data_IF_565987981649
#
_entry.id   IF_565987981649
#
_cell.length_a   1.000
_cell.length_b   1.000
_cell.length_c   1.000
_cell.angle_alpha   90.00
_cell.angle_beta   90.00
_cell.angle_gamma   90.00
#
_symmetry.space_group_name_H-M   'P 1'
#
loop_
_entity.id
_entity.type
_entity.pdbx_description
1 polymer ?
#
# COMPACT_ATOMS: atom_id res chain seq x y z
N UNK A 1 2.74 54.29 -41.42
CA UNK A 1 1.57 52.98 -41.26
C UNK A 1 1.95 51.68 -41.45
N UNK A 2 3.17 51.30 -40.53
CA UNK A 2 3.72 49.58 -40.83
C UNK A 2 4.43 49.22 -39.00
N UNK A 3 4.27 50.23 -38.10
CA UNK A 3 4.08 49.72 -36.72
C UNK A 3 2.89 49.53 -35.83
N UNK A 4 2.14 49.63 -36.33
CA UNK A 4 1.00 49.37 -35.51
C UNK A 4 0.03 48.25 -35.97
N UNK A 5 0.67 47.41 -36.67
CA UNK A 5 0.27 46.06 -37.26
C UNK A 5 1.07 45.12 -36.25
N UNK A 6 2.25 45.19 -35.19
CA UNK A 6 2.61 44.98 -34.47
C UNK A 6 2.47 44.64 -33.40
N UNK A 7 1.27 44.92 -32.75
CA UNK A 7 1.16 45.15 -31.58
C UNK A 7 -0.43 44.43 -31.71
N UNK A 8 -1.10 44.31 -32.59
CA UNK A 8 -2.20 43.00 -32.87
C UNK A 8 -2.15 42.12 -32.46
N UNK A 9 -0.54 41.39 -33.06
CA UNK A 9 -0.26 39.58 -32.95
C UNK A 9 -0.33 39.38 -31.61
N UNK A 10 0.46 40.23 -30.92
CA UNK A 10 1.04 40.34 -29.31
C UNK A 10 -0.53 39.72 -28.51
N UNK A 11 -1.90 40.48 -29.29
CA UNK A 11 -2.99 40.47 -27.41
C UNK A 11 -3.41 38.85 -28.20
N UNK A 12 -3.19 38.33 -28.95
CA UNK A 12 -3.94 36.57 -29.48
C UNK A 12 -3.45 35.63 -28.84
N UNK A 13 -2.48 35.59 -28.11
CA UNK A 13 -1.65 34.62 -27.44
C UNK A 13 -1.95 34.15 -25.84
N UNK A 14 -2.74 35.25 -25.31
CA UNK A 14 -2.77 36.12 -23.97
C UNK A 14 -3.77 34.79 -23.35
N UNK A 15 -4.75 33.98 -23.84
CA UNK A 15 -5.86 33.50 -23.32
C UNK A 15 -6.15 31.92 -23.57
N UNK A 16 -5.38 30.60 -23.49
CA UNK A 16 -5.21 29.44 -22.68
C UNK A 16 -4.16 29.50 -22.02
N UNK A 17 -4.65 27.82 -21.22
CA UNK A 17 -3.57 27.79 -19.87
C UNK A 17 -3.79 28.30 -18.98
N UNK A 18 -4.71 28.42 -18.36
CA UNK A 18 -4.84 28.58 -16.96
C UNK A 18 -5.43 26.88 -16.31
N UNK A 19 -6.11 25.93 -17.57
CA UNK A 19 -6.55 24.80 -17.49
C UNK A 19 -5.78 23.81 -16.50
N UNK A 20 -4.38 23.57 -17.59
CA UNK A 20 -3.54 21.98 -18.00
C UNK A 20 -2.45 22.90 -17.01
N UNK A 21 -1.88 23.93 -16.45
CA UNK A 21 -1.02 24.01 -15.30
C UNK A 21 -2.04 23.71 -13.81
N UNK A 22 -3.19 23.91 -13.48
CA UNK A 22 -3.36 23.79 -12.30
C UNK A 22 -3.51 21.88 -12.23
N UNK A 23 -4.23 21.94 -13.28
CA UNK A 23 -4.21 19.99 -13.55
C UNK A 23 -2.24 19.20 -13.48
N UNK A 24 -1.60 19.90 -14.32
CA UNK A 24 -0.28 19.13 -13.83
C UNK A 24 0.44 20.02 -12.38
N UNK A 25 0.14 20.80 -11.72
CA UNK A 25 0.55 21.34 -10.06
C UNK A 25 -0.56 19.88 -9.62
N UNK A 26 -1.61 19.55 -9.48
CA UNK A 26 -2.09 18.67 -9.00
C UNK A 26 -1.77 17.26 -8.92
N UNK A 27 -1.14 16.82 -10.57
CA UNK A 27 -0.74 15.44 -10.84
C UNK A 27 0.96 15.49 -10.24
N UNK A 28 1.51 16.43 -10.11
CA UNK A 28 3.01 16.95 -9.11
C UNK A 28 2.89 16.25 -7.77
N UNK A 29 1.60 16.97 -7.22
CA UNK A 29 1.40 17.35 -6.08
C UNK A 29 1.26 15.35 -5.37
N UNK A 30 0.27 15.01 -6.27
CA UNK A 30 -0.04 13.32 -5.96
C UNK A 30 0.95 12.45 -6.71
N UNK A 31 1.88 12.97 -7.11
CA UNK A 31 2.96 12.56 -7.43
C UNK A 31 3.67 12.13 -6.29
N UNK A 32 4.12 13.41 -5.76
CA UNK A 32 5.27 13.72 -4.69
C UNK A 32 4.51 12.81 -2.88
N UNK A 33 3.47 12.77 -2.85
CA UNK A 33 2.71 12.39 -1.92
C UNK A 33 2.52 10.69 -2.52
N UNK A 34 2.49 10.05 -3.38
CA UNK A 34 2.34 9.21 -3.82
C UNK A 34 3.96 7.90 -3.72
N UNK A 35 5.00 9.24 -4.08
CA UNK A 35 6.72 8.65 -3.93
C UNK A 35 6.33 8.69 -2.66
N UNK A 36 6.53 9.61 -2.03
CA UNK A 36 7.07 9.46 -0.09
C UNK A 36 6.31 8.47 0.31
N UNK A 37 4.69 8.30 -0.24
CA UNK A 37 3.79 7.14 0.72
C UNK A 37 4.76 6.08 0.69
N UNK A 38 5.49 5.96 -0.83
CA UNK A 38 6.24 4.52 -1.54
C UNK A 38 7.29 4.09 -0.23
N UNK A 39 7.81 5.36 -0.34
CA UNK A 39 9.35 5.44 0.40
C UNK A 39 8.91 5.23 1.78
N UNK A 40 7.90 5.74 2.62
CA UNK A 40 7.64 5.50 4.60
C UNK A 40 7.10 4.06 4.33
N UNK A 41 6.47 3.08 3.56
CA UNK A 41 5.96 1.99 3.73
C UNK A 41 7.03 1.02 3.99
N UNK A 42 8.21 1.37 2.48
CA UNK A 42 8.98 0.25 2.35
C UNK A 42 10.22 0.49 3.91
N UNK A 43 10.56 2.00 4.68
CA UNK A 43 10.57 2.29 5.38
C UNK A 43 10.49 1.36 6.60
N UNK A 44 9.08 1.44 6.61
CA UNK A 44 8.30 1.45 7.55
C UNK A 44 8.33 -0.50 8.35
N UNK A 45 8.36 -1.15 6.92
CA UNK A 45 8.01 -2.75 6.72
C UNK A 45 9.96 -3.04 6.87
N UNK A 46 10.90 -2.43 6.65
CA UNK A 46 12.26 -2.39 7.07
C UNK A 46 12.73 -2.29 8.81
N UNK A 47 12.00 -1.55 9.57
CA UNK A 47 12.05 -1.53 10.58
C UNK A 47 11.29 -2.74 11.42
N UNK A 48 10.08 -3.14 10.74
CA UNK A 48 9.07 -4.44 10.99
C UNK A 48 9.69 -5.89 10.68
N UNK A 49 11.20 -5.41 10.32
CA UNK A 49 12.13 -7.15 9.98
C UNK A 49 12.06 -8.37 10.57
N UNK A 50 12.49 -8.14 12.04
CA UNK A 50 11.81 -9.52 12.75
C UNK A 50 10.29 -9.83 12.76
N UNK A 51 9.20 -9.07 13.12
CA UNK A 51 8.12 -9.08 12.78
C UNK A 51 7.52 -9.78 11.94
N UNK A 52 7.86 -9.06 10.63
CA UNK A 52 7.65 -9.94 8.85
C UNK A 52 8.28 -11.01 8.98
N UNK A 53 9.64 -11.24 9.62
CA UNK A 53 9.93 -13.03 9.51
C UNK A 53 9.54 -13.86 10.31
N UNK A 54 8.81 -13.55 11.71
CA UNK A 54 7.99 -14.39 12.26
C UNK A 54 6.78 -14.63 11.98
N UNK A 55 6.21 -13.45 11.26
CA UNK A 55 5.01 -13.29 10.33
C UNK A 55 4.97 -14.67 9.42
N UNK A 56 6.06 -14.69 8.44
CA UNK A 56 6.37 -15.50 7.31
C UNK A 56 6.28 -17.08 7.48
N UNK A 57 6.80 -17.13 8.91
CA UNK A 57 6.67 -18.98 9.89
C UNK A 57 5.23 -18.84 10.17
N UNK A 58 4.27 -17.80 10.87
CA UNK A 58 3.69 -18.42 11.38
C UNK A 58 2.33 -18.74 9.61
N UNK A 59 2.64 -17.33 9.10
CA UNK A 59 1.23 -17.81 7.72
C UNK A 59 1.91 -19.02 6.87
N UNK A 60 2.96 -19.47 6.99
CA UNK A 60 3.63 -20.05 6.08
C UNK A 60 3.68 -20.24 4.25
N UNK A 61 4.24 -18.29 4.35
CA UNK A 61 4.30 -17.48 3.38
C UNK A 61 5.69 -16.90 3.26
N UNK A 62 6.19 -16.87 2.03
CA UNK A 62 7.33 -15.93 2.17
C UNK A 62 7.31 -14.64 2.27
N UNK A 63 8.67 -14.01 2.80
CA UNK A 63 8.44 -13.19 3.14
C UNK A 63 8.47 -11.60 2.39
N UNK A 64 9.26 -12.52 1.19
CA UNK A 64 9.13 -11.14 -0.38
C UNK A 64 7.48 -11.09 -0.39
N UNK A 65 6.60 -12.38 -0.50
CA UNK A 65 5.05 -12.41 -0.80
C UNK A 65 4.43 -11.59 0.63
N UNK A 66 4.91 -11.55 1.67
CA UNK A 66 4.59 -10.59 2.75
C UNK A 66 4.48 -9.78 2.60
N UNK A 67 5.56 -8.89 2.28
CA UNK A 67 6.30 -7.56 1.73
C UNK A 67 5.75 -6.96 0.80
N UNK A 68 5.50 -7.91 -0.44
CA UNK A 68 4.48 -7.01 -1.45
C UNK A 68 2.67 -6.46 -0.83
N UNK A 69 2.49 -7.79 -0.27
CA UNK A 69 0.85 -7.20 -0.28
C UNK A 69 1.25 -6.72 1.24
N UNK A 70 1.72 -6.69 2.38
CA UNK A 70 1.34 -5.36 3.28
C UNK A 70 1.82 -4.09 2.71
N UNK A 71 2.79 -4.07 1.44
CA UNK A 71 3.34 -2.72 1.22
C UNK A 71 2.17 -2.29 0.09
N UNK A 72 1.07 -2.76 -0.38
CA UNK A 72 0.34 -2.40 -1.06
C UNK A 72 -0.92 -2.08 -0.27
N UNK A 73 -1.16 -2.85 0.99
CA UNK A 73 -2.15 -2.36 1.53
C UNK A 73 -1.56 -1.26 2.40
N UNK A 74 -0.53 -1.16 2.94
CA UNK A 74 -0.28 0.08 3.42
C UNK A 74 -0.15 1.40 2.73
N UNK A 75 0.36 1.23 1.58
CA UNK A 75 0.43 2.46 0.48
C UNK A 75 -1.00 2.74 0.27
N UNK A 76 -1.99 2.42 0.58
CA UNK A 76 -3.55 2.51 0.78
C UNK A 76 -4.24 3.11 1.49
N UNK A 77 -3.42 2.87 3.01
CA UNK A 77 -4.04 2.69 4.31
C UNK A 77 -2.77 4.25 4.91
N UNK A 78 -1.73 4.23 4.44
CA UNK A 78 -1.21 4.85 5.31
C UNK A 78 -1.13 6.31 4.60
N UNK A 79 -0.90 7.75 5.10
CA UNK A 79 -0.79 8.08 6.62
C UNK A 79 -2.65 8.20 7.34
N UNK A 80 -3.58 7.72 6.84
CA UNK A 80 -4.99 7.58 6.77
C UNK A 80 -5.86 6.91 7.52
N UNK A 81 -6.68 7.35 8.43
CA UNK A 81 -7.51 6.28 9.36
C UNK A 81 -8.39 5.90 7.69
N UNK A 82 -8.18 4.78 7.77
CA UNK A 82 -8.89 3.71 6.63
C UNK A 82 -10.12 3.60 7.17
N UNK A 83 -11.26 4.33 6.17
CA UNK A 83 -12.45 3.75 6.35
C UNK A 83 -12.62 2.20 6.42
N UNK A 84 -13.42 1.72 7.22
CA UNK A 84 -13.55 -0.21 7.12
C UNK A 84 -14.68 -0.50 6.28
N UNK A 85 -15.40 0.40 5.56
CA UNK A 85 -15.92 0.25 4.09
C UNK A 85 -14.97 0.05 2.93
N UNK A 86 -13.78 0.24 2.61
CA UNK A 86 -12.73 0.52 1.47
C UNK A 86 -12.17 -0.75 2.21
N UNK A 87 -11.73 -1.36 3.32
CA UNK A 87 -10.82 -2.29 3.67
C UNK A 87 -11.25 -4.01 2.27
N UNK A 88 -12.00 -3.93 2.36
CA UNK A 88 -12.84 -5.24 1.44
C UNK A 88 -12.36 -4.88 0.28
N UNK A 89 -12.22 -3.86 -0.39
CA UNK A 89 -12.21 -3.28 -1.88
C UNK A 89 -10.57 -3.27 -2.24
N UNK A 90 -9.73 -2.84 -0.77
CA UNK A 90 -8.21 -3.10 -0.82
C UNK A 90 -7.96 -4.55 -0.95
N UNK A 91 -8.05 -5.14 -0.31
CA UNK A 91 -8.01 -6.90 -0.18
C UNK A 91 -8.45 -7.17 -1.40
N UNK A 92 -9.32 -7.50 -1.92
CA UNK A 92 -9.96 -7.87 -3.57
C UNK A 92 -8.88 -7.25 -4.43
N UNK A 93 -8.30 -5.83 -4.66
CA UNK A 93 -7.63 -5.65 -5.01
C UNK A 93 -6.17 -6.10 -5.25
N UNK A 94 -5.88 -6.01 -3.89
CA UNK A 94 -4.42 -6.76 -3.77
C UNK A 94 -4.77 -8.42 -4.01
N UNK A 95 -5.54 -9.03 -3.82
CA UNK A 95 -5.89 -10.32 -4.49
C UNK A 95 -5.91 -10.64 -6.37
N UNK A 96 -6.57 -9.92 -6.41
CA UNK A 96 -6.33 -10.12 -8.28
C UNK A 96 -5.11 -9.74 -8.55
N UNK A 97 -4.12 -8.58 -7.62
CA UNK A 97 -2.96 -8.41 -8.74
C UNK A 97 -2.09 -9.35 -8.48
N UNK A 98 -2.08 -10.04 -7.07
CA UNK A 98 -0.69 -10.91 -6.97
C UNK A 98 -1.55 -12.64 -6.86
N UNK A 99 -3.10 -12.91 -7.10
CA UNK A 99 -3.57 -14.11 -7.74
C UNK A 99 -3.09 -14.84 -6.02
N UNK A 100 -3.63 -13.72 -5.35
CA UNK A 100 -3.66 -14.79 -3.61
C UNK A 100 -4.69 -14.65 -3.22
N UNK A 101 -5.05 -15.82 -2.45
CA UNK A 101 -6.71 -15.88 -1.63
C UNK A 101 -7.20 -14.92 -1.30
N UNK A 102 -8.36 -14.07 -1.22
CA UNK A 102 -8.95 -12.57 -0.51
C UNK A 102 -8.67 -12.95 1.46
N UNK A 103 -9.01 -14.64 1.35
CA UNK A 103 -9.17 -14.77 3.10
C UNK A 103 -7.45 -14.91 3.64
N UNK A 104 -6.53 -15.45 2.29
CA UNK A 104 -4.74 -15.45 2.80
C UNK A 104 -4.32 -13.40 3.17
N UNK A 105 -4.91 -12.89 1.62
CA UNK A 105 -4.63 -11.71 2.12
C UNK A 105 -5.13 -10.79 3.49
N UNK A 106 -6.05 -11.00 3.50
CA UNK A 106 -6.84 -10.35 4.84
C UNK A 106 -6.36 -10.93 6.41
N UNK A 107 -5.92 -12.42 6.31
CA UNK A 107 -5.27 -12.88 7.68
C UNK A 107 -4.23 -12.22 7.41
N UNK A 108 -3.01 -12.24 6.44
CA UNK A 108 -1.79 -11.26 6.53
C UNK A 108 -1.93 -10.09 7.44
N UNK A 109 -2.66 -9.01 6.72
CA UNK A 109 -3.43 -7.94 6.83
C UNK A 109 -3.94 -7.42 8.29
N UNK A 110 -4.52 -9.02 8.83
CA UNK A 110 -5.30 -8.48 10.22
C UNK A 110 -3.96 -8.85 10.96
N UNK A 111 -3.17 -10.12 10.89
CA UNK A 111 -2.02 -10.52 12.15
C UNK A 111 -1.05 -9.69 11.92
N UNK A 112 -1.06 -8.82 11.15
CA UNK A 112 0.30 -7.63 11.21
C UNK A 112 0.12 -6.26 11.79
N UNK A 113 -1.09 -5.89 11.48
CA UNK A 113 -2.05 -4.56 12.16
C UNK A 113 -2.36 -4.85 13.43
N UNK A 114 -2.61 -5.99 14.09
CA UNK A 114 -3.37 -6.17 15.36
C UNK A 114 -2.62 -7.57 16.32
N UNK A 115 -1.22 -7.82 15.90
CA UNK A 115 -0.72 -8.72 16.62
C UNK A 115 -1.08 -9.98 17.12
N UNK A 116 -2.06 -10.18 16.51
CA UNK A 116 -2.97 -11.17 16.95
C UNK A 116 -2.69 -12.80 16.40
N UNK A 117 -1.65 -13.67 17.07
CA UNK A 117 -1.95 -15.34 16.75
C UNK A 117 -3.61 -15.77 16.78
N UNK A 118 -3.94 -15.92 15.89
CA UNK A 118 -4.86 -16.62 16.38
C UNK A 118 -5.53 -18.13 16.76
N UNK A 119 -6.58 -18.52 17.57
CA UNK A 119 -6.49 -19.45 18.30
C UNK A 119 -6.43 -20.98 17.57
N UNK A 120 -6.60 -20.96 16.81
CA UNK A 120 -6.37 -21.89 15.43
C UNK A 120 -5.06 -22.16 15.11
N UNK A 121 -4.07 -21.45 15.73
CA UNK A 121 -2.39 -20.97 15.59
C UNK A 121 -2.31 -21.71 16.97
N UNK A 122 -2.32 -21.74 18.66
CA UNK A 122 -2.45 -21.66 19.61
C UNK A 122 -2.36 -23.63 19.85
N UNK A 123 -3.58 -23.68 19.22
CA UNK A 123 -3.95 -25.55 19.19
C UNK A 123 -2.90 -26.08 18.47
N UNK A 124 -2.44 -25.96 17.42
CA UNK A 124 -1.63 -26.59 16.29
C UNK A 124 -0.16 -26.61 17.25
N UNK A 125 0.32 -25.54 17.90
CA UNK A 125 1.66 -25.40 18.77
C UNK A 125 1.52 -26.58 19.79
N UNK A 126 0.28 -26.53 20.72
CA UNK A 126 0.18 -27.18 21.94
C UNK A 126 0.18 -28.82 21.04
N UNK A 127 -0.45 -29.50 20.33
CA UNK A 127 -0.32 -30.28 19.66
C UNK A 127 1.20 -31.56 19.39
N UNK A 128 1.90 -29.71 18.67
CA UNK A 128 3.35 -30.08 18.27
C UNK A 128 4.23 -30.82 19.38
N UNK A 129 4.07 -29.76 20.94
CA UNK A 129 4.78 -29.89 21.42
C UNK A 129 4.33 -31.12 22.57
N UNK A 130 3.11 -31.75 22.96
CA UNK A 130 2.81 -33.11 23.24
C UNK A 130 3.25 -34.21 22.16
N UNK A 131 3.42 -34.05 20.62
CA UNK A 131 4.27 -35.52 20.52
C UNK A 131 5.69 -35.18 20.87
N UNK A 132 6.66 -33.93 20.91
CA UNK A 132 7.58 -34.00 21.17
C UNK A 132 8.35 -34.57 22.65
N UNK A 133 7.04 -34.19 23.64
CA UNK A 133 7.37 -34.57 24.84
C UNK A 133 6.88 -36.53 24.97
N UNK A 134 6.62 -37.13 24.27
CA UNK A 134 6.50 -38.60 24.17
C UNK A 134 7.24 -39.55 23.26
N UNK A 135 8.12 -38.44 23.50
CA UNK A 135 9.58 -39.48 22.69
C UNK A 135 10.61 -39.49 23.31
#
# INVERSE_FOLDING_TARGET
>A
MKKILLILILIVFGCKDKEETEFLESQEKIKKEYDKAHSLTDVLLDFDGEKLALLSIIKNTPNDTLRLVLKEYLKKTFPLVTDASKVDKIIDTISQKYHISKIKVASIVFSYNYEMLTKDEIEQSAIENEEVNKK
#
